data_IF_963302054228
#
_entry.id   IF_963302054228
#
_cell.length_a   1.000
_cell.length_b   1.000
_cell.length_c   1.000
_cell.angle_alpha   90.00
_cell.angle_beta   90.00
_cell.angle_gamma   90.00
#
_symmetry.space_group_name_H-M   'P 1'
#
loop_
_entity.id
_entity.type
_entity.pdbx_description
1 polymer ?
#
# COMPACT_ATOMS: atom_id res chain seq x y z
N UNK A 1 6.87 0.32 -28.48
CA UNK A 1 5.84 -0.10 -27.68
C UNK A 1 5.63 1.44 -26.61
N UNK A 2 4.38 2.07 -26.36
CA UNK A 2 4.41 3.40 -25.82
C UNK A 2 4.39 3.07 -24.23
N UNK A 3 4.49 3.73 -22.62
CA UNK A 3 4.77 3.34 -21.17
C UNK A 3 3.41 3.08 -20.89
N UNK A 4 2.30 3.93 -21.09
CA UNK A 4 0.69 3.17 -20.79
C UNK A 4 0.50 1.98 -21.40
N UNK A 5 0.99 0.80 -22.47
CA UNK A 5 0.79 -0.30 -23.32
C UNK A 5 1.94 -1.05 -22.10
N UNK A 6 3.21 -0.52 -21.70
CA UNK A 6 4.25 -1.23 -20.83
C UNK A 6 3.33 -1.77 -19.42
N UNK A 7 2.96 -0.65 -18.64
CA UNK A 7 1.94 -0.59 -17.41
C UNK A 7 1.03 -1.05 -17.56
N UNK A 8 0.25 -1.50 -18.17
CA UNK A 8 -0.91 -2.59 -18.77
C UNK A 8 -0.11 -4.28 -18.62
N UNK A 9 0.57 -4.25 -19.14
CA UNK A 9 1.62 -5.40 -18.87
C UNK A 9 2.11 -5.89 -17.89
N UNK A 10 2.46 -4.49 -17.36
CA UNK A 10 2.94 -5.31 -15.99
C UNK A 10 2.27 -5.22 -14.67
N UNK A 11 0.97 -4.45 -14.74
CA UNK A 11 -0.15 -4.40 -13.95
C UNK A 11 -0.70 -6.01 -13.83
N UNK A 12 -1.21 -6.24 -15.06
CA UNK A 12 -1.74 -8.11 -15.57
C UNK A 12 -0.64 -8.92 -14.98
N UNK A 13 0.50 -8.80 -15.31
CA UNK A 13 1.41 -9.99 -14.49
C UNK A 13 1.66 -10.18 -13.56
N UNK A 14 1.52 -9.28 -12.84
CA UNK A 14 1.28 -8.70 -11.52
C UNK A 14 0.01 -9.09 -10.93
N UNK A 15 -0.87 -8.79 -11.15
CA UNK A 15 -2.44 -9.36 -10.87
C UNK A 15 -2.43 -10.66 -10.49
N UNK A 16 -1.58 -11.82 -11.71
CA UNK A 16 -1.74 -13.11 -11.72
C UNK A 16 -0.95 -13.89 -11.34
N UNK A 17 0.40 -13.10 -10.90
CA UNK A 17 1.52 -13.53 -10.03
C UNK A 17 0.77 -13.92 -8.18
N UNK A 18 -0.46 -13.07 -7.98
CA UNK A 18 -0.83 -13.12 -6.51
C UNK A 18 -1.94 -14.53 -6.66
N UNK A 19 -1.04 -15.34 -5.77
CA UNK A 19 -1.48 -16.89 -5.59
C UNK A 19 -2.52 -16.48 -4.09
N UNK A 20 -2.65 -15.40 -3.67
CA UNK A 20 -3.79 -15.71 -2.67
C UNK A 20 -4.48 -13.92 -1.99
N UNK A 21 -5.74 -14.15 -1.54
CA UNK A 21 -5.87 -12.94 -0.44
C UNK A 21 -5.29 -12.68 0.43
N UNK A 22 -5.73 -11.40 1.39
CA UNK A 22 -5.32 -10.79 2.59
C UNK A 22 -5.46 -12.19 3.46
N UNK A 23 -4.66 -12.02 4.27
CA UNK A 23 -4.83 -12.93 5.37
C UNK A 23 -5.48 -12.19 6.77
N UNK A 24 -7.02 -13.05 7.37
CA UNK A 24 -7.33 -12.49 8.71
C UNK A 24 -6.54 -12.37 9.44
N UNK A 25 -5.21 -13.05 9.96
CA UNK A 25 -4.39 -12.57 10.87
C UNK A 25 -3.69 -11.05 11.15
N UNK A 26 -3.11 -11.16 9.43
CA UNK A 26 -2.46 -9.78 9.51
C UNK A 26 -3.20 -8.39 9.90
N UNK A 27 -4.57 -8.38 8.98
CA UNK A 27 -5.41 -7.44 9.33
C UNK A 27 -6.01 -7.21 11.00
N UNK A 28 -6.45 -8.60 11.42
CA UNK A 28 -6.42 -8.75 13.10
C UNK A 28 -5.39 -7.68 13.60
N UNK A 29 -3.97 -7.70 12.87
CA UNK A 29 -2.99 -7.76 14.04
C UNK A 29 -2.72 -6.36 13.70
N UNK A 30 -2.76 -5.38 12.31
CA UNK A 30 -2.62 -4.19 12.10
C UNK A 30 -3.82 -3.46 13.03
N UNK A 31 -5.39 -4.02 13.26
CA UNK A 31 -5.97 -3.63 13.78
C UNK A 31 -5.78 -3.00 15.28
N UNK A 32 -5.43 -4.09 15.65
CA UNK A 32 -5.55 -4.18 17.59
C UNK A 32 -4.55 -3.64 18.01
N UNK A 33 -3.33 -3.91 17.03
CA UNK A 33 -1.71 -3.79 17.35
C UNK A 33 -0.74 -2.74 17.10
N UNK A 34 -0.65 -2.66 15.72
CA UNK A 34 -0.03 -1.43 14.68
C UNK A 34 -0.55 -0.14 14.81
N UNK A 35 -1.64 -0.49 14.37
CA UNK A 35 -2.92 1.19 13.96
C UNK A 35 -2.82 2.01 15.67
N UNK A 36 -3.19 1.39 16.89
CA UNK A 36 -3.22 2.14 18.46
C UNK A 36 -1.88 1.87 18.05
N UNK A 37 -0.34 1.83 18.13
CA UNK A 37 0.53 2.17 18.37
C UNK A 37 0.50 3.62 17.54
N UNK A 38 0.90 3.45 15.94
CA UNK A 38 0.61 4.20 15.23
C UNK A 38 0.23 5.85 15.54
N UNK A 39 -1.07 5.49 15.71
CA UNK A 39 -2.13 6.73 16.39
C UNK A 39 -1.98 7.40 17.35
N UNK A 40 -1.31 6.33 18.56
CA UNK A 40 -1.05 7.00 20.10
C UNK A 40 0.26 7.67 19.63
N UNK A 41 0.89 7.28 18.44
CA UNK A 41 2.80 8.32 18.38
C UNK A 41 2.27 9.48 17.87
N UNK A 42 0.90 9.27 17.01
CA UNK A 42 0.71 10.43 16.12
C UNK A 42 -0.50 11.54 17.33
N UNK A 43 -0.90 11.23 17.94
CA UNK A 43 -1.62 12.15 19.57
C UNK A 43 -0.77 12.45 20.30
N UNK A 44 0.55 11.58 20.49
CA UNK A 44 1.23 12.21 21.65
C UNK A 44 2.52 13.59 20.76
N UNK A 45 2.85 13.46 19.55
CA UNK A 45 3.67 14.38 18.70
C UNK A 45 2.92 15.40 18.22
N UNK A 46 1.95 15.12 17.83
CA UNK A 46 0.86 16.36 17.37
C UNK A 46 0.92 17.62 17.62
N UNK A 47 1.45 17.86 19.18
CA UNK A 47 1.50 18.98 19.81
C UNK A 47 2.25 19.68 19.82
N UNK A 48 3.32 18.84 19.66
CA UNK A 48 4.93 19.48 19.31
C UNK A 48 5.14 19.50 17.73
N UNK A 49 4.72 19.52 16.86
CA UNK A 49 4.88 19.80 15.66
C UNK A 49 4.46 21.37 15.13
N UNK A 50 4.95 21.74 13.91
CA UNK A 50 4.52 22.72 13.28
C UNK A 50 3.38 22.75 12.82
N UNK A 51 2.87 21.38 12.93
CA UNK A 51 1.44 21.33 11.94
C UNK A 51 0.56 22.39 12.94
N UNK A 52 -0.31 22.75 11.99
CA UNK A 52 -1.46 24.01 12.12
C UNK A 52 -2.45 22.70 13.09
N UNK A 53 -2.74 23.22 14.00
CA UNK A 53 -3.71 23.07 15.27
C UNK A 53 -5.18 22.26 14.19
N UNK A 54 -5.19 22.86 13.70
CA UNK A 54 -6.03 22.88 12.33
C UNK A 54 -6.02 21.00 11.73
N UNK A 55 -5.05 21.03 11.13
CA UNK A 55 -4.39 20.00 9.78
C UNK A 55 -4.44 18.90 11.21
N UNK A 56 -3.68 18.70 12.52
CA UNK A 56 -3.35 17.83 13.43
C UNK A 56 -4.84 17.27 13.73
N UNK A 57 -5.72 17.95 14.14
CA UNK A 57 -6.83 17.42 14.50
C UNK A 57 -7.94 16.69 13.69
N UNK A 58 -7.69 17.25 12.41
CA UNK A 58 -8.17 16.65 11.36
C UNK A 58 -8.11 15.10 10.85
N UNK A 59 -5.94 14.79 11.14
CA UNK A 59 -5.66 13.67 10.82
C UNK A 59 -6.22 12.97 11.97
N UNK A 60 -6.18 13.41 13.06
CA UNK A 60 -6.92 12.71 14.04
C UNK A 60 -8.18 12.29 13.89
N UNK A 61 -9.15 13.25 13.98
CA UNK A 61 -10.45 12.59 13.77
C UNK A 61 -10.44 11.82 12.29
N UNK A 62 -9.39 11.58 11.32
CA UNK A 62 -9.60 10.97 10.13
C UNK A 62 -9.09 9.66 10.87
N UNK A 63 -8.21 9.61 11.82
CA UNK A 63 -7.71 8.26 12.38
C UNK A 63 -8.70 7.79 12.93
N UNK A 64 -9.54 8.40 13.89
CA UNK A 64 -10.51 7.98 14.73
C UNK A 64 -11.57 7.11 13.40
N UNK A 65 -12.32 7.58 12.80
CA UNK A 65 -12.88 7.35 11.57
C UNK A 65 -12.30 6.40 11.16
N UNK A 66 -11.25 6.25 9.85
CA UNK A 66 -10.41 4.98 9.42
C UNK A 66 -10.62 3.90 10.55
N UNK A 67 -10.42 4.12 11.84
CA UNK A 67 -10.61 2.55 12.77
C UNK A 67 -11.41 2.20 12.54
N UNK A 68 -12.32 3.14 13.34
CA UNK A 68 -14.46 2.61 13.08
C UNK A 68 -14.54 1.99 11.82
N UNK A 69 -14.51 2.45 11.11
CA UNK A 69 -14.95 1.75 9.41
C UNK A 69 -14.10 0.63 9.04
N UNK A 70 -12.86 0.47 9.42
CA UNK A 70 -11.83 -0.47 9.45
C UNK A 70 -12.03 -1.55 10.34
N UNK A 71 -12.85 -1.24 11.87
CA UNK A 71 -13.10 -2.25 12.13
C UNK A 71 -14.22 -3.02 12.07
N UNK A 72 -16.02 -2.37 11.48
CA UNK A 72 -16.76 -2.58 10.96
C UNK A 72 -16.60 -3.35 9.81
N UNK A 73 -15.42 -3.09 8.70
CA UNK A 73 -15.15 -3.76 8.06
C UNK A 73 -14.29 -5.54 8.01
N UNK A 74 -13.97 -5.01 9.01
CA UNK A 74 -12.93 -6.75 9.76
C UNK A 74 -14.21 -7.28 10.22
N UNK A 75 -15.23 -7.31 10.93
CA UNK A 75 -16.41 -7.60 11.60
C UNK A 75 -17.38 -8.08 10.60
N UNK A 76 -17.69 -7.58 9.85
CA UNK A 76 -18.23 -7.86 8.23
C UNK A 76 -17.44 -9.04 7.23
N UNK A 77 -16.19 -8.54 7.59
CA UNK A 77 -15.37 -9.90 6.75
C UNK A 77 -14.75 -11.29 7.21
N UNK A 78 -15.52 -11.25 8.80
CA UNK A 78 -15.21 -12.40 9.56
C UNK A 78 -16.35 -13.23 9.25
N UNK A 79 -17.46 -12.96 9.62
CA UNK A 79 -18.93 -13.18 9.53
C UNK A 79 -19.37 -13.94 7.74
N UNK A 80 -18.64 -12.81 7.51
CA UNK A 80 -19.31 -13.20 5.52
C UNK A 80 -17.77 -14.09 5.05
N UNK A 81 -17.22 -14.49 5.63
CA UNK A 81 -15.21 -15.15 5.62
C UNK A 81 -15.08 -14.43 4.17
N UNK A 82 -15.27 -13.23 3.82
CA UNK A 82 -14.63 -12.20 2.96
C UNK A 82 -13.05 -11.92 2.74
N UNK A 83 -12.81 -12.40 2.21
CA UNK A 83 -11.21 -12.06 1.90
C UNK A 83 -11.31 -10.40 1.31
N UNK A 84 -12.19 -10.30 0.46
CA UNK A 84 -12.02 -8.53 -0.18
C UNK A 84 -12.30 -8.12 1.09
N UNK A 85 -12.85 -8.19 2.07
CA UNK A 85 -13.28 -6.90 3.13
C UNK A 85 -11.98 -6.66 4.38
N UNK A 86 -11.61 -8.42 4.41
CA UNK A 86 -10.19 -8.09 5.01
C UNK A 86 -9.16 -7.55 4.47
N UNK A 87 -8.87 -7.74 3.14
CA UNK A 87 -8.10 -6.24 2.30
C UNK A 87 -8.24 -5.24 2.62
N UNK A 88 -9.78 -4.67 1.76
CA UNK A 88 -9.92 -3.29 2.31
C UNK A 88 -9.42 -3.16 3.28
N UNK A 89 -9.86 -3.56 4.79
CA UNK A 89 -9.66 -3.20 6.04
C UNK A 89 -8.31 -2.45 6.29
N UNK A 90 -7.33 -3.82 5.82
CA UNK A 90 -6.32 -3.80 6.04
C UNK A 90 -5.18 -2.34 5.21
N UNK A 91 -5.67 -2.19 4.20
CA UNK A 91 -5.45 -1.05 3.41
C UNK A 91 -5.58 0.24 3.91
N UNK A 92 -7.11 0.36 4.26
CA UNK A 92 -7.30 1.73 5.21
C UNK A 92 -6.95 2.05 6.60
N UNK A 93 -6.45 0.95 6.97
CA UNK A 93 -5.50 0.79 8.10
C UNK A 93 -3.87 1.39 7.44
N UNK A 94 -3.47 0.78 6.96
CA UNK A 94 -1.94 0.74 6.23
C UNK A 94 -2.17 2.24 6.20
N UNK A 95 -3.08 3.00 5.35
CA UNK A 95 -2.76 4.33 4.64
C UNK A 95 -2.62 5.34 5.70
N UNK A 96 -3.29 5.03 6.81
CA UNK A 96 -3.68 5.37 8.10
C UNK A 96 -2.21 5.41 8.91
N UNK A 97 -1.74 4.49 9.07
CA UNK A 97 -0.22 4.16 9.46
C UNK A 97 1.12 5.06 8.40
N UNK A 98 0.85 4.51 7.22
CA UNK A 98 2.28 5.15 6.35
C UNK A 98 2.47 6.53 6.15
N UNK A 99 0.98 7.24 6.41
CA UNK A 99 0.79 8.57 6.33
C UNK A 99 1.41 9.09 7.92
N UNK A 100 0.90 8.83 9.19
CA UNK A 100 1.38 9.72 10.19
C UNK A 100 2.75 8.93 10.91
N UNK A 101 2.93 7.89 10.53
CA UNK A 101 4.24 7.57 11.15
C UNK A 101 5.65 8.31 10.99
N UNK A 102 5.57 8.67 9.55
CA UNK A 102 7.21 9.75 9.23
C UNK A 102 6.55 11.23 9.85
N UNK A 103 5.07 11.65 10.01
CA UNK A 103 4.84 12.86 11.02
C UNK A 103 5.44 12.60 12.08
N UNK A 104 5.02 11.72 13.17
CA UNK A 104 5.47 11.41 14.47
C UNK A 104 6.90 11.33 14.43
N UNK A 105 7.76 10.97 13.68
CA UNK A 105 8.84 10.26 13.67
C UNK A 105 9.90 11.62 13.66
N UNK A 106 9.29 12.18 12.95
CA UNK A 106 9.93 14.02 12.26
C UNK A 106 9.72 15.16 13.16
N UNK A 107 8.58 14.92 14.35
CA UNK A 107 8.39 15.61 15.02
C UNK A 107 8.98 15.04 16.81
N UNK A 108 9.41 13.41 16.61
CA UNK A 108 9.86 13.13 17.99
C UNK A 108 11.51 13.83 17.87
N UNK A 109 11.79 13.59 16.47
CA UNK A 109 13.18 13.31 16.55
C UNK A 109 13.76 14.57 15.65
N UNK A 110 12.97 15.37 14.85
CA UNK A 110 13.61 16.55 13.89
C UNK A 110 12.68 17.84 14.27
N UNK A 111 12.29 18.07 15.41
CA UNK A 111 11.45 19.23 15.84
C UNK A 111 10.26 19.52 15.30
N UNK A 112 9.86 18.82 14.49
CA UNK A 112 8.43 18.74 13.86
C UNK A 112 7.84 19.61 12.51
N UNK A 113 9.18 20.02 11.88
CA UNK A 113 9.46 21.08 10.73
C UNK A 113 8.51 20.67 9.68
N UNK A 114 7.88 21.19 9.57
CA UNK A 114 6.60 21.59 7.95
C UNK A 114 7.20 20.59 7.11
N UNK A 115 8.18 21.75 6.56
CA UNK A 115 9.24 21.86 5.47
C UNK A 115 9.55 20.26 5.67
N UNK A 116 10.06 19.77 5.94
CA UNK A 116 10.40 17.91 5.86
C UNK A 116 9.56 17.28 6.35
N UNK A 117 8.34 17.46 6.80
CA UNK A 117 7.54 16.50 6.48
C UNK A 117 6.73 16.70 5.49
N UNK A 118 6.24 17.86 4.77
CA UNK A 118 5.67 18.27 3.97
C UNK A 118 6.83 16.96 2.67
N UNK A 119 8.07 17.17 2.29
CA UNK A 119 9.43 16.19 1.88
C UNK A 119 9.28 15.16 1.88
N UNK A 120 8.81 14.86 3.18
CA UNK A 120 8.27 12.90 3.45
C UNK A 120 7.30 12.21 2.86
N UNK A 121 6.41 13.31 3.06
CA UNK A 121 4.75 12.55 2.40
C UNK A 121 4.94 12.78 1.36
N UNK A 122 5.43 13.92 0.26
CA UNK A 122 5.41 13.91 -1.13
C UNK A 122 6.20 12.96 -1.64
N UNK A 123 7.58 12.47 -1.26
CA UNK A 123 8.66 11.63 -0.98
C UNK A 123 7.91 9.94 -1.27
N UNK A 124 7.13 9.72 0.09
CA UNK A 124 6.46 8.74 0.43
C UNK A 124 5.13 8.45 -1.38
N UNK A 125 4.64 9.28 -1.51
CA UNK A 125 4.05 9.71 -3.03
C UNK A 125 4.70 9.46 -4.00
N UNK A 126 5.29 9.80 -3.82
CA UNK A 126 6.04 9.46 -5.76
C UNK A 126 6.89 8.84 -5.76
N UNK A 127 7.32 7.59 -4.74
CA UNK A 127 8.09 6.87 -4.94
C UNK A 127 7.58 5.43 -5.53
N UNK A 128 6.68 5.21 -5.02
CA UNK A 128 5.83 3.76 -5.70
C UNK A 128 5.58 4.21 -7.06
N UNK A 129 5.16 5.87 -7.84
CA UNK A 129 4.71 6.33 -8.62
C UNK A 129 6.61 6.08 -9.77
N UNK A 130 7.74 6.53 -9.57
CA UNK A 130 8.80 6.29 -9.66
C UNK A 130 9.23 4.64 -9.60
N UNK A 131 9.15 3.79 -8.83
CA UNK A 131 9.27 2.77 -8.99
C UNK A 131 8.81 1.53 -10.16
N UNK A 132 7.45 1.96 -10.11
CA UNK A 132 6.43 1.40 -11.17
C UNK A 132 6.79 1.76 -12.83
N UNK A 133 7.20 3.16 -12.77
CA UNK A 133 7.87 3.12 -13.71
C UNK A 133 8.51 2.82 -14.35
N UNK A 134 9.73 2.93 -13.97
CA UNK A 134 11.36 2.05 -13.71
C UNK A 134 10.76 0.46 -14.20
N UNK A 135 9.98 0.13 -13.42
CA UNK A 135 9.42 -1.41 -13.24
C UNK A 135 9.30 -1.70 -14.90
N UNK A 136 7.86 -0.70 -15.10
CA UNK A 136 7.19 -0.83 -16.62
C UNK A 136 8.48 -0.73 -17.69
N UNK A 137 9.45 0.28 -17.69
CA UNK A 137 10.54 0.01 -18.55
C UNK A 137 11.53 -0.85 -18.49
N UNK A 138 11.97 -1.75 -17.78
CA UNK A 138 12.86 -2.63 -16.96
C UNK A 138 12.40 -3.92 -17.24
N UNK A 139 11.29 -4.19 -16.69
CA UNK A 139 10.43 -5.83 -16.89
C UNK A 139 9.65 -6.04 -18.04
N UNK A 140 9.35 -5.16 -18.79
CA UNK A 140 8.52 -5.48 -20.10
C UNK A 140 9.28 -5.09 -21.19
N UNK A 141 9.83 -5.87 -22.50
CA UNK A 141 10.42 -5.56 -23.42
C UNK A 141 10.03 -4.48 -24.59
N UNK A 142 10.25 -4.19 -25.82
CA UNK A 142 9.57 -3.53 -27.03
C UNK A 142 8.49 -4.42 -27.36
N UNK A 143 8.87 -5.55 -27.52
CA UNK A 143 7.25 -6.66 -27.97
C UNK A 143 6.77 -6.75 -27.01
N UNK A 144 6.45 -6.22 -25.72
CA UNK A 144 5.10 -6.15 -24.92
C UNK A 144 5.78 -7.77 -24.12
N UNK A 145 6.51 -8.62 -24.37
CA UNK A 145 6.92 -9.68 -22.97
C UNK A 145 7.57 -9.36 -21.98
N UNK A 146 6.87 -10.14 -20.63
CA UNK A 146 7.77 -9.37 -19.55
C UNK A 146 9.02 -10.18 -19.80
N UNK A 147 9.65 -9.80 -18.96
CA UNK A 147 11.25 -10.10 -18.90
C UNK A 147 11.54 -11.01 -17.68
N UNK A 148 11.59 -12.27 -18.18
CA UNK A 148 11.78 -13.30 -16.93
C UNK A 148 13.13 -13.44 -16.49
N UNK A 149 13.53 -12.64 -16.16
CA UNK A 149 15.16 -13.10 -15.72
C UNK A 149 15.37 -12.24 -14.56
N UNK A 150 15.92 -13.57 -13.64
CA UNK A 150 16.18 -13.15 -12.13
C UNK A 150 17.44 -12.51 -11.89
N UNK A 151 17.88 -12.37 -13.03
CA UNK A 151 19.03 -10.64 -12.57
C UNK A 151 18.30 -9.43 -12.55
N UNK A 152 16.93 -9.33 -13.82
CA UNK A 152 16.54 -8.34 -13.73
C UNK A 152 15.47 -7.95 -12.50
N UNK A 153 15.12 -9.06 -12.14
CA UNK A 153 13.87 -8.69 -10.99
C UNK A 153 14.69 -8.43 -9.70
N UNK A 154 15.77 -9.29 -9.93
CA UNK A 154 16.99 -9.05 -8.38
C UNK A 154 17.26 -7.58 -8.37
N UNK A 155 17.83 -7.11 -9.64
CA UNK A 155 18.47 -5.44 -9.88
C UNK A 155 17.20 -4.85 -9.69
N UNK A 156 15.84 -4.91 -9.79
CA UNK A 156 15.06 -3.90 -9.55
C UNK A 156 13.73 -4.34 -7.63
N UNK A 157 14.52 -5.24 -7.40
CA UNK A 157 13.77 -5.36 -6.32
C UNK A 157 14.90 -4.51 -5.29
N UNK A 158 16.41 -4.33 -5.57
CA UNK A 158 17.52 -3.70 -5.47
C UNK A 158 17.01 -2.05 -5.58
N UNK A 159 16.39 -1.52 -6.84
CA UNK A 159 16.04 -0.61 -7.17
C UNK A 159 14.73 0.02 -5.85
N UNK A 160 13.84 -0.85 -5.96
CA UNK A 160 12.62 -0.06 -4.98
C UNK A 160 13.32 -0.36 -3.73
N UNK A 161 13.64 -1.00 -3.31
CA UNK A 161 14.88 -1.05 -1.81
C UNK A 161 16.12 0.12 -1.54
N UNK A 162 16.30 0.44 -3.09
CA UNK A 162 16.96 1.89 -2.69
C UNK A 162 16.97 2.82 -1.77
N UNK A 163 15.79 3.27 -1.10
CA UNK A 163 15.49 4.35 0.08
C UNK A 163 16.47 3.87 0.62
N UNK A 164 15.91 2.43 1.34
CA UNK A 164 16.62 1.92 2.59
C UNK A 164 18.23 1.36 2.42
N UNK A 165 18.49 1.18 1.45
CA UNK A 165 19.58 0.63 1.21
C UNK A 165 20.71 1.75 1.13
N UNK A 166 20.54 3.09 0.71
CA UNK A 166 20.94 3.85 0.64
C UNK A 166 21.40 4.73 2.20
N UNK A 167 19.69 4.83 2.74
CA UNK A 167 20.13 5.40 4.02
C UNK A 167 20.37 4.68 5.36
N UNK A 168 19.72 3.63 5.02
CA UNK A 168 20.15 3.28 6.99
C UNK A 168 21.53 2.58 6.95
N UNK A 169 22.51 2.38 6.49
CA UNK A 169 23.95 2.32 6.35
C UNK A 169 24.58 3.56 6.81
N UNK A 170 24.07 4.44 6.60
CA UNK A 170 24.79 5.96 6.79
C UNK A 170 23.61 6.28 8.14
N UNK A 171 22.54 6.25 8.17
CA UNK A 171 22.01 6.88 9.01
C UNK A 171 21.95 5.90 10.64
N UNK A 172 22.36 4.61 10.53
CA UNK A 172 21.89 4.31 11.70
C UNK A 172 23.58 4.25 12.31
N UNK A 173 24.60 3.95 12.31
CA UNK A 173 25.68 4.68 12.87
C UNK A 173 25.88 6.52 12.99
N UNK A 174 25.27 7.27 12.65
CA UNK A 174 25.42 8.35 12.90
C UNK A 174 24.28 8.46 14.19
N UNK A 175 23.28 7.91 14.10
CA UNK A 175 22.31 7.41 15.18
C UNK A 175 22.67 7.16 16.31
N UNK A 176 23.64 6.27 16.15
CA UNK A 176 24.53 5.65 17.66
C UNK A 176 25.32 6.50 18.09
N UNK A 177 25.84 7.43 17.19
CA UNK A 177 27.70 7.89 17.30
C UNK A 177 27.48 9.70 17.74
N UNK A 178 26.33 10.07 17.07
CA UNK A 178 25.76 11.64 17.02
C UNK A 178 24.35 11.88 17.00
N UNK A 179 23.31 11.41 16.65
CA UNK A 179 22.01 12.19 17.04
C UNK A 179 21.24 11.49 16.65
N UNK A 180 20.21 11.39 17.87
CA UNK A 180 18.71 11.02 17.60
C UNK A 180 18.25 11.40 16.69
N UNK A 181 18.36 12.58 15.82
CA UNK A 181 17.76 13.14 14.85
C UNK A 181 18.24 12.10 13.54
N UNK A 182 18.92 11.39 13.36
CA UNK A 182 19.05 10.40 12.38
C UNK A 182 17.74 9.44 12.23
N UNK A 183 16.95 9.53 13.03
CA UNK A 183 16.05 8.48 13.15
C UNK A 183 15.24 8.32 12.70
N UNK A 184 14.78 9.94 12.12
CA UNK A 184 13.69 10.49 11.12
C UNK A 184 13.97 9.70 9.79
N UNK A 185 15.51 9.98 9.36
CA UNK A 185 15.91 9.36 8.25
C UNK A 185 15.41 7.86 8.27
N UNK A 186 16.16 7.40 9.15
CA UNK A 186 15.22 5.57 9.14
C UNK A 186 13.78 5.65 8.79
N UNK A 187 13.31 6.15 9.27
CA UNK A 187 12.03 5.91 9.61
C UNK A 187 11.44 6.25 8.19
N UNK A 188 11.69 7.34 7.41
CA UNK A 188 11.19 8.48 6.51
C UNK A 188 11.57 6.94 5.14
N UNK A 189 12.63 6.56 5.11
CA UNK A 189 13.76 5.20 4.19
C UNK A 189 12.39 4.12 4.31
N UNK A 190 12.31 3.57 5.59
CA UNK A 190 11.34 2.43 5.68
C UNK A 190 9.81 2.92 4.97
N UNK A 191 9.56 4.12 5.52
CA UNK A 191 7.70 4.47 4.94
C UNK A 191 8.11 4.34 3.37
N UNK A 192 8.91 5.06 3.09
CA UNK A 192 9.40 4.90 1.25
C UNK A 192 9.35 3.58 0.84
N UNK A 193 9.82 2.43 1.29
CA UNK A 193 9.92 1.19 0.92
C UNK A 193 8.47 0.18 1.39
N UNK A 194 7.98 0.65 2.19
CA UNK A 194 6.32 0.46 2.34
C UNK A 194 5.64 1.23 1.77
N UNK A 195 5.58 1.91 1.30
CA UNK A 195 4.57 3.07 0.30
C UNK A 195 4.22 2.06 -1.18
N UNK A 196 5.00 1.00 -1.48
CA UNK A 196 5.33 0.22 -2.72
C UNK A 196 4.49 -0.76 -2.83
N UNK A 197 3.98 -1.15 -0.99
CA UNK A 197 3.21 -2.13 -0.48
C UNK A 197 1.48 -1.83 -0.76
N UNK A 198 1.31 -0.21 -0.94
CA UNK A 198 0.18 0.20 -0.89
C UNK A 198 -0.38 -0.05 -2.60
N UNK A 199 0.55 0.09 -3.38
CA UNK A 199 -0.09 -0.49 -4.89
C UNK A 199 -0.07 -2.30 -4.97
N UNK A 200 0.64 -2.87 -4.16
CA UNK A 200 0.79 -4.26 -4.58
C UNK A 200 -0.61 -4.86 -3.82
N UNK A 201 -0.97 -3.89 -2.52
CA UNK A 201 -2.04 -4.34 -1.70
C UNK A 201 -3.21 -4.68 -2.71
N UNK A 202 -3.37 -3.77 -3.60
CA UNK A 202 -4.58 -3.91 -4.26
C UNK A 202 -4.81 -5.17 -5.38
N UNK A 203 -3.92 -5.61 -5.62
CA UNK A 203 -3.77 -6.90 -6.74
C UNK A 203 -3.91 -8.32 -5.29
N UNK A 204 -4.06 -7.72 -4.16
CA UNK A 204 -4.75 -9.08 -2.65
C UNK A 204 -5.90 -8.85 -2.22
N UNK A 205 -6.10 -7.72 -2.37
CA UNK A 205 -7.53 -6.70 -2.41
C UNK A 205 -8.57 -7.52 -3.38
N UNK A 206 -7.90 -7.32 -4.50
CA UNK A 206 -8.80 -7.75 -5.42
C UNK A 206 -8.63 -8.75 -6.13
N UNK A 207 -7.85 -9.93 -5.35
CA UNK A 207 -7.72 -11.39 -5.91
C UNK A 207 -8.60 -11.84 -5.48
N UNK A 208 -9.53 -12.31 -4.25
CA UNK A 208 -11.10 -13.21 -4.35
C UNK A 208 -12.01 -12.27 -5.22
N UNK A 209 -11.51 -11.64 -5.73
CA UNK A 209 -12.86 -11.31 -7.22
C UNK A 209 -12.70 -11.30 -8.28
N UNK A 210 -12.01 -11.93 -8.54
CA UNK A 210 -11.00 -13.08 -9.79
C UNK A 210 -10.78 -13.95 -9.82
N UNK A 211 -10.96 -14.75 -8.96
CA UNK A 211 -10.71 -16.42 -8.05
C UNK A 211 -11.76 -16.70 -7.15
N UNK A 212 -13.11 -16.70 -7.77
CA UNK A 212 -14.65 -16.79 -6.93
C UNK A 212 -14.33 -18.57 -7.27
N UNK A 213 -13.54 -18.92 -8.16
CA UNK A 213 -14.11 -20.76 -7.88
C UNK A 213 -12.76 -21.47 -6.98
N UNK A 214 -11.89 -20.71 -6.76
CA UNK A 214 -10.86 -21.31 -5.94
C UNK A 214 -11.20 -20.98 -4.25
N UNK A 215 -11.87 -20.16 -4.15
CA UNK A 215 -11.77 -20.08 -2.75
C UNK A 215 -13.31 -20.88 -2.79
N UNK A 216 -14.07 -20.96 -3.34
CA UNK A 216 -15.45 -22.01 -3.47
C UNK A 216 -15.09 -23.67 -3.10
N UNK A 217 -14.07 -23.86 -3.28
CA UNK A 217 -13.51 -24.61 -3.17
C UNK A 217 -13.52 -25.24 -1.14
N UNK A 218 -12.99 -24.27 -0.70
CA UNK A 218 -12.95 -24.00 0.82
C UNK A 218 -14.17 -24.18 1.80
N UNK A 219 -15.34 -23.50 0.94
CA UNK A 219 -16.36 -22.52 1.92
C UNK A 219 -17.76 -23.31 1.35
N UNK A 220 -18.70 -24.51 1.40
CA UNK A 220 -19.33 -24.73 0.51
C UNK A 220 -20.86 -23.65 1.00
N UNK A 221 -20.65 -22.94 1.98
CA UNK A 221 -21.89 -21.86 1.91
C UNK A 221 -21.84 -20.14 1.69
N UNK A 222 -20.25 -20.11 2.37
CA UNK A 222 -19.97 -18.56 1.87
C UNK A 222 -19.88 -17.84 0.42
N UNK A 223 -20.30 -18.61 -0.63
CA UNK A 223 -20.50 -18.50 -2.14
C UNK A 223 -21.33 -17.32 -2.51
N UNK A 224 -22.74 -17.42 -1.94
CA UNK A 224 -23.91 -16.58 -2.50
C UNK A 224 -23.51 -15.36 -2.35
N UNK A 225 -23.44 -14.87 -1.14
CA UNK A 225 -22.98 -13.20 -0.59
C UNK A 225 -21.61 -12.94 -1.02
N UNK A 226 -20.80 -13.41 -1.10
CA UNK A 226 -19.64 -13.18 -2.21
C UNK A 226 -19.80 -12.92 -3.47
N UNK A 227 -21.02 -13.54 -4.15
CA UNK A 227 -21.35 -13.93 -5.48
C UNK A 227 -21.99 -12.47 -6.23
N UNK A 228 -22.60 -12.45 -4.95
CA UNK A 228 -23.56 -11.07 -5.13
C UNK A 228 -22.62 -9.56 -5.17
N UNK A 229 -21.87 -9.11 -4.21
CA UNK A 229 -20.87 -8.06 -4.41
C UNK A 229 -19.72 -7.83 -5.31
N UNK A 230 -19.29 -9.73 -5.68
CA UNK A 230 -18.73 -9.53 -6.69
C UNK A 230 -19.22 -9.51 -8.20
N UNK A 231 -20.20 -9.98 -7.97
CA UNK A 231 -21.21 -9.05 -9.03
C UNK A 231 -21.55 -8.30 -9.42
N UNK A 232 -22.00 -7.49 -8.49
CA UNK A 232 -22.47 -6.13 -8.53
C UNK A 232 -20.89 -5.09 -8.99
N UNK A 233 -20.53 -5.42 -8.23
CA UNK A 233 -18.83 -4.33 -8.40
C UNK A 233 -18.20 -4.79 -10.02
N UNK A 234 -18.17 -6.24 -10.11
CA UNK A 234 -18.13 -6.65 -11.53
C UNK A 234 -19.15 -6.35 -12.73
N UNK A 235 -19.90 -6.07 -12.14
CA UNK A 235 -21.08 -5.20 -13.48
C UNK A 235 -20.33 -3.80 -13.58
N UNK A 236 -20.40 -3.39 -12.43
CA UNK A 236 -20.11 -2.20 -12.43
C UNK A 236 -18.60 -1.42 -13.16
N UNK A 237 -17.45 -2.82 -12.70
CA UNK A 237 -16.16 -2.51 -13.61
C UNK A 237 -16.73 -2.85 -15.06
N UNK A 238 -17.17 -3.80 -15.43
CA UNK A 238 -17.38 -4.02 -16.95
C UNK A 238 -18.16 -3.07 -17.66
N UNK A 239 -19.37 -2.63 -16.86
CA UNK A 239 -20.20 -1.26 -17.95
C UNK A 239 -19.12 0.08 -17.58
N UNK A 240 -17.85 0.17 -16.98
CA UNK A 240 -16.86 1.11 -17.19
C UNK A 240 -15.94 0.16 -18.45
N UNK A 241 -16.22 0.31 -19.46
CA UNK A 241 -15.44 -0.19 -20.82
C UNK A 241 -13.96 -0.10 -20.69
N UNK A 242 -13.44 -0.89 -20.15
CA UNK A 242 -12.12 -1.05 -20.42
C UNK A 242 -11.71 -2.08 -21.40
N UNK A 243 -11.86 -1.30 -22.99
CA UNK A 243 -11.06 -2.05 -24.43
C UNK A 243 -12.68 -2.99 -24.70
N UNK A 244 -13.75 -2.05 -25.02
CA UNK A 244 -14.39 -3.33 -25.90
C UNK A 244 -14.81 -2.22 -27.51
N UNK A 245 -13.70 -1.23 -27.78
CA UNK A 245 -13.93 -0.68 -28.64
C UNK A 245 -11.82 -0.82 -29.43
N UNK A 246 -12.44 -2.03 -30.46
CA UNK A 246 -11.92 -1.58 -31.66
C UNK A 246 -10.14 -2.02 -31.80
N UNK A 247 -10.10 -3.44 -31.77
CA UNK A 247 -9.04 -3.99 -33.27
C UNK A 247 -9.56 -4.96 -34.24
N UNK A 248 -10.53 -4.33 -35.20
CA UNK A 248 -10.59 -4.91 -36.39
C UNK A 248 -9.09 -4.76 -36.99
N UNK A 249 -8.70 -6.00 -37.81
CA UNK A 249 -7.86 -6.57 -38.76
C UNK A 249 -8.19 -5.37 -39.90
N UNK A 250 -7.64 -4.71 -40.12
CA UNK A 250 -7.28 -4.91 -41.75
C UNK A 250 -6.08 -4.70 -42.50
#
# INVERSE_FOLDING_TARGET
MGLIKRFKILLKYQSISVTSGVNQASNCGTLFIFYPIAFFMFYSTMSESELSLLVGNLILYAGIFIWGVAFLITILAFFKHNKFFTGLSLYLLGIYILFTLPISATTAWSGGSLKLIILQEVSIILWPVISYLVAAYSLVDKDGKIIQSDKIKKRFNYFISLPVLIVVPVALPLTYFISDYYCTYLFWSVSMLLANSLIKGWFFILYPLRHKDDEVADLAEASEVQSKAVNALNETLQEQHFDKDEFKED
#
